data_IF_692725469437
#
_entry.id   IF_692725469437
#
_cell.length_a   1.000
_cell.length_b   1.000
_cell.length_c   1.000
_cell.angle_alpha   90.00
_cell.angle_beta   90.00
_cell.angle_gamma   90.00
#
_symmetry.space_group_name_H-M   'P 1'
#
loop_
_entity.id
_entity.type
_entity.pdbx_description
1 polymer ?
#
# COMPACT_ATOMS: atom_id res chain seq x y z
N UNK A 1 -70.75 -41.62 -2.88
CA UNK A 1 -69.96 -42.51 -4.31
C UNK A 1 -69.79 -41.28 -5.47
N UNK A 2 -68.35 -40.81 -5.37
CA UNK A 2 -68.00 -39.85 -6.43
C UNK A 2 -67.08 -40.36 -6.85
N UNK A 3 -67.07 -40.45 -8.31
CA UNK A 3 -65.55 -40.99 -8.70
C UNK A 3 -65.06 -39.80 -9.90
N UNK A 4 -63.88 -39.65 -9.26
CA UNK A 4 -63.15 -38.98 -9.78
C UNK A 4 -62.47 -39.36 -11.10
N UNK A 5 -63.17 -38.68 -12.07
CA UNK A 5 -62.82 -38.80 -13.37
C UNK A 5 -61.24 -38.36 -13.64
N UNK A 6 -60.29 -38.49 -13.85
CA UNK A 6 -59.10 -38.44 -14.04
C UNK A 6 -59.07 -38.27 -15.82
N UNK A 7 -58.72 -36.97 -16.17
CA UNK A 7 -58.36 -36.26 -17.42
C UNK A 7 -56.99 -37.08 -18.08
N UNK A 8 -57.22 -37.20 -19.16
CA UNK A 8 -55.99 -38.13 -19.99
C UNK A 8 -54.95 -37.11 -20.26
N UNK A 9 -53.37 -37.27 -19.55
CA UNK A 9 -52.21 -36.46 -19.67
C UNK A 9 -51.98 -36.31 -21.29
N UNK A 10 -51.85 -34.97 -21.41
CA UNK A 10 -51.59 -34.32 -22.68
C UNK A 10 -50.42 -35.18 -23.00
N UNK A 11 -50.21 -35.28 -24.32
CA UNK A 11 -48.96 -36.23 -25.50
C UNK A 11 -47.65 -35.37 -24.70
N UNK A 12 -47.27 -33.78 -24.70
CA UNK A 12 -46.52 -33.27 -24.27
C UNK A 12 -46.01 -33.83 -22.75
N UNK A 13 -46.25 -34.24 -21.97
CA UNK A 13 -46.40 -34.86 -20.72
C UNK A 13 -45.39 -36.23 -20.92
N UNK A 14 -45.20 -36.62 -21.61
CA UNK A 14 -44.90 -37.71 -21.94
C UNK A 14 -43.45 -37.63 -22.85
N UNK A 15 -43.39 -36.23 -23.88
CA UNK A 15 -42.06 -36.55 -24.11
C UNK A 15 -40.75 -35.48 -23.09
N UNK A 16 -41.41 -34.63 -22.20
CA UNK A 16 -40.84 -34.20 -20.86
C UNK A 16 -39.77 -35.58 -20.11
N UNK A 17 -40.17 -36.96 -20.31
CA UNK A 17 -39.36 -37.94 -19.84
C UNK A 17 -38.44 -38.88 -20.51
N UNK A 18 -38.50 -38.58 -21.58
CA UNK A 18 -37.79 -39.42 -22.62
C UNK A 18 -36.30 -39.40 -22.43
N UNK A 19 -35.54 -40.64 -22.09
CA UNK A 19 -34.46 -40.74 -21.56
C UNK A 19 -33.41 -39.88 -22.35
N UNK A 20 -33.39 -39.89 -23.61
CA UNK A 20 -32.51 -39.31 -24.53
C UNK A 20 -32.69 -38.02 -24.38
N UNK A 21 -33.43 -36.92 -23.92
CA UNK A 21 -33.67 -35.81 -23.33
C UNK A 21 -33.11 -35.20 -21.87
N UNK A 22 -33.15 -36.70 -20.95
CA UNK A 22 -32.68 -36.64 -19.81
C UNK A 22 -31.15 -36.46 -19.81
N UNK A 23 -30.71 -37.75 -20.95
CA UNK A 23 -29.17 -37.59 -20.82
C UNK A 23 -28.42 -36.79 -21.78
N UNK A 24 -29.38 -35.83 -22.61
CA UNK A 24 -28.43 -34.65 -23.04
C UNK A 24 -27.88 -33.50 -22.07
N UNK A 25 -29.54 -33.27 -21.60
CA UNK A 25 -29.74 -32.75 -20.10
C UNK A 25 -28.43 -32.86 -19.41
N UNK A 26 -28.19 -33.86 -18.97
CA UNK A 26 -26.88 -34.81 -18.01
C UNK A 26 -26.08 -33.90 -18.73
N UNK A 27 -25.35 -34.34 -20.06
CA UNK A 27 -24.29 -34.04 -20.67
C UNK A 27 -23.69 -32.48 -20.86
N UNK A 28 -24.87 -31.47 -20.93
CA UNK A 28 -24.97 -30.14 -20.44
C UNK A 28 -24.35 -29.88 -19.53
N UNK A 29 -25.14 -30.53 -18.26
CA UNK A 29 -25.33 -29.99 -16.92
C UNK A 29 -23.58 -30.33 -16.67
N UNK A 30 -23.03 -31.83 -16.84
CA UNK A 30 -21.48 -31.94 -16.83
C UNK A 30 -20.85 -31.13 -17.13
N UNK A 31 -20.96 -30.49 -18.77
CA UNK A 31 -20.26 -29.79 -19.58
C UNK A 31 -20.06 -28.19 -19.09
N UNK A 32 -21.57 -27.61 -18.28
CA UNK A 32 -21.20 -26.52 -17.55
C UNK A 32 -20.36 -26.61 -16.11
N UNK A 33 -20.29 -27.71 -15.31
CA UNK A 33 -19.73 -27.71 -14.17
C UNK A 33 -18.22 -27.81 -14.60
N UNK A 34 -17.62 -28.50 -15.91
CA UNK A 34 -16.50 -28.64 -15.68
C UNK A 34 -15.89 -27.19 -16.61
N UNK A 35 -16.54 -26.28 -17.04
CA UNK A 35 -16.36 -24.74 -17.63
C UNK A 35 -16.22 -23.81 -16.67
N UNK A 36 -17.10 -24.02 -15.66
CA UNK A 36 -17.31 -23.51 -14.26
C UNK A 36 -15.72 -23.84 -13.33
N UNK A 37 -15.61 -25.24 -13.30
CA UNK A 37 -13.86 -25.67 -12.75
C UNK A 37 -13.23 -25.03 -13.29
N UNK A 38 -12.89 -24.81 -14.18
CA UNK A 38 -11.86 -24.24 -15.47
C UNK A 38 -11.47 -22.67 -15.16
N UNK A 39 -13.21 -22.59 -15.53
CA UNK A 39 -13.38 -20.85 -15.01
C UNK A 39 -12.84 -20.41 -13.50
N UNK A 40 -13.26 -20.93 -12.16
CA UNK A 40 -12.25 -20.90 -11.52
C UNK A 40 -10.96 -21.32 -10.72
N UNK A 41 -10.36 -22.08 -11.98
CA UNK A 41 -8.88 -22.65 -11.72
C UNK A 41 -8.11 -21.39 -12.28
N UNK A 42 -8.84 -20.59 -14.06
CA UNK A 42 -8.18 -19.82 -14.25
C UNK A 42 -7.95 -18.66 -13.53
N UNK A 43 -8.99 -18.17 -13.11
CA UNK A 43 -9.34 -17.06 -12.07
C UNK A 43 -8.32 -16.35 -10.97
N UNK A 44 -8.26 -18.28 -9.89
CA UNK A 44 -6.85 -18.24 -9.24
C UNK A 44 -5.85 -17.69 -9.41
N UNK A 45 -5.04 -19.03 -11.05
CA UNK A 45 -4.03 -18.64 -11.34
C UNK A 45 -3.60 -16.91 -11.65
N UNK A 46 -4.33 -16.05 -12.06
CA UNK A 46 -4.64 -14.84 -11.96
C UNK A 46 -4.71 -14.12 -10.91
N UNK A 47 -5.37 -14.35 -9.73
CA UNK A 47 -5.35 -13.64 -8.37
C UNK A 47 -3.90 -14.10 -8.01
N UNK A 48 -3.56 -15.55 -7.78
CA UNK A 48 -1.66 -15.82 -7.53
C UNK A 48 -0.86 -14.57 -8.51
N UNK A 49 -0.67 -14.27 -9.57
CA UNK A 49 -0.59 -13.14 -10.32
C UNK A 49 -0.74 -12.35 -9.93
N UNK A 50 -1.14 -11.57 -9.94
CA UNK A 50 -1.64 -10.52 -8.90
C UNK A 50 -1.39 -9.83 -7.81
N UNK A 51 -1.39 -10.76 -6.98
CA UNK A 51 -0.98 -10.91 -5.58
C UNK A 51 1.27 -11.20 -5.75
N UNK A 52 1.48 -11.42 -6.12
CA UNK A 52 2.82 -11.79 -6.10
C UNK A 52 3.29 -10.01 -7.39
N UNK A 53 2.62 -9.84 -8.02
CA UNK A 53 3.02 -8.21 -8.90
C UNK A 53 3.07 -7.37 -8.16
N UNK A 54 1.73 -7.23 -7.38
CA UNK A 54 1.62 -6.27 -5.98
C UNK A 54 2.53 -6.61 -4.86
N UNK A 55 3.09 -7.44 -4.53
CA UNK A 55 3.93 -7.84 -3.55
C UNK A 55 5.08 -7.20 -3.62
N UNK A 56 5.77 -7.49 -5.14
CA UNK A 56 7.14 -6.54 -5.95
C UNK A 56 7.02 -5.37 -6.00
N UNK A 57 5.57 -4.42 -6.30
CA UNK A 57 5.31 -3.38 -6.43
C UNK A 57 5.55 -2.66 -4.84
N UNK A 58 4.89 -3.50 -4.03
CA UNK A 58 4.40 -3.00 -2.77
C UNK A 58 6.61 -2.89 -2.03
N UNK A 59 7.16 -3.71 -2.23
CA UNK A 59 8.43 -4.00 -1.82
C UNK A 59 9.25 -2.70 -2.84
N UNK A 60 8.79 -1.97 -4.21
CA UNK A 60 9.30 -1.25 -4.80
C UNK A 60 9.18 -0.15 -4.10
N UNK A 61 7.84 0.40 -3.90
CA UNK A 61 7.39 1.41 -2.77
C UNK A 61 7.93 1.76 -1.92
N UNK A 62 8.20 1.07 -0.59
CA UNK A 62 8.09 0.86 0.63
C UNK A 62 10.14 1.39 0.78
N UNK A 63 10.45 0.87 -0.19
CA UNK A 63 12.18 1.46 -0.21
C UNK A 63 12.37 2.77 -0.30
N UNK A 64 11.33 3.42 -1.74
CA UNK A 64 11.29 4.61 -1.55
C UNK A 64 10.67 5.85 -0.68
N UNK A 65 10.25 4.86 0.52
CA UNK A 65 9.57 6.06 1.72
C UNK A 65 8.23 6.21 1.88
N UNK A 66 7.22 5.62 1.05
CA UNK A 66 5.97 5.56 1.56
C UNK A 66 4.78 4.72 1.08
N UNK A 67 4.97 3.47 1.71
CA UNK A 67 3.58 2.88 1.57
C UNK A 67 3.69 2.09 3.21
N UNK A 68 2.57 2.24 4.00
CA UNK A 68 2.48 1.53 5.45
C UNK A 68 2.13 0.40 5.13
N UNK A 69 2.51 -0.72 5.99
CA UNK A 69 2.21 -2.04 5.65
C UNK A 69 0.69 -2.43 5.52
N UNK A 70 0.36 -3.43 4.58
CA UNK A 70 -0.89 -3.55 4.33
C UNK A 70 -1.61 -4.11 5.69
N UNK A 71 -2.63 -3.34 6.02
CA UNK A 71 -3.08 -4.08 7.98
C UNK A 71 -4.00 -5.41 7.38
N UNK A 72 -3.13 -6.83 7.75
CA UNK A 72 -3.32 -7.71 7.65
C UNK A 72 -5.09 -8.41 7.64
N UNK A 73 -6.05 -8.73 6.70
CA UNK A 73 -7.18 -9.61 6.85
C UNK A 73 -7.52 -10.32 7.55
N UNK A 74 -7.81 -10.55 8.32
CA UNK A 74 -8.03 -11.61 9.16
C UNK A 74 -9.20 -12.33 8.52
N UNK A 75 -9.57 -12.79 7.22
CA UNK A 75 -10.53 -13.80 7.02
C UNK A 75 -10.59 -15.46 7.13
N UNK A 76 -11.65 -16.03 7.91
CA UNK A 76 -11.98 -17.23 7.82
C UNK A 76 -11.36 -17.80 6.83
N UNK A 77 -10.73 -19.43 6.59
CA UNK A 77 -10.25 -20.24 5.61
C UNK A 77 -12.04 -20.60 4.67
N UNK A 78 -12.41 -19.68 3.56
CA UNK A 78 -13.37 -20.46 2.77
C UNK A 78 -13.49 -20.42 1.70
N UNK A 79 -13.85 -21.62 0.90
CA UNK A 79 -14.11 -21.58 -0.50
C UNK A 79 -15.11 -20.49 -0.99
N UNK A 80 -14.28 -20.12 -1.77
CA UNK A 80 -15.00 -18.14 -2.56
C UNK A 80 -15.68 -18.86 -3.95
N UNK A 81 -17.01 -18.33 -4.08
CA UNK A 81 -17.33 -18.56 -5.54
C UNK A 81 -16.87 -17.50 -6.32
N UNK A 82 -17.47 -17.91 -7.74
CA UNK A 82 -16.77 -17.62 -9.36
C UNK A 82 -17.23 -16.13 -9.00
N UNK A 83 -17.91 -15.13 -8.70
CA UNK A 83 -18.24 -14.07 -8.64
C UNK A 83 -17.70 -13.18 -7.70
N UNK A 84 -17.35 -14.30 -6.21
CA UNK A 84 -16.33 -13.62 -5.19
C UNK A 84 -14.87 -13.90 -5.75
N UNK A 85 -14.11 -14.61 -6.01
CA UNK A 85 -13.00 -14.31 -7.38
C UNK A 85 -12.79 -13.36 -8.18
N UNK A 86 -13.77 -13.10 -8.99
CA UNK A 86 -13.75 -12.01 -9.90
C UNK A 86 -13.58 -10.53 -9.18
N UNK A 87 -14.37 -10.28 -8.11
CA UNK A 87 -13.99 -9.35 -7.25
C UNK A 87 -13.12 -8.98 -6.37
N UNK A 88 -12.77 -9.91 -5.63
CA UNK A 88 -11.01 -10.07 -5.50
C UNK A 88 -9.81 -9.91 -6.66
N UNK A 89 -10.20 -10.44 -7.99
CA UNK A 89 -9.04 -9.70 -8.75
C UNK A 89 -9.32 -8.30 -8.90
N UNK A 90 -10.57 -7.94 -9.55
CA UNK A 90 -10.76 -6.68 -9.71
C UNK A 90 -10.42 -5.56 -8.65
N UNK A 91 -9.76 -5.78 -7.17
CA UNK A 91 -9.49 -5.55 -6.22
C UNK A 91 -8.08 -5.54 -5.77
N UNK A 92 -7.42 -6.25 -6.48
CA UNK A 92 -5.91 -7.06 -6.71
C UNK A 92 -5.27 -5.63 -7.85
N UNK A 93 -6.26 -5.84 -8.72
CA UNK A 93 -5.86 -5.06 -9.90
C UNK A 93 -5.94 -3.76 -9.62
N UNK A 94 -7.28 -3.10 -9.20
CA UNK A 94 -7.33 -1.48 -8.77
C UNK A 94 -5.86 -0.83 -7.76
N UNK A 95 -5.84 -2.25 -6.62
CA UNK A 95 -4.05 -1.96 -5.93
C UNK A 95 -3.20 -1.95 -6.23
N UNK A 96 -2.64 -2.81 -7.32
CA UNK A 96 -1.72 -2.81 -8.22
C UNK A 96 -1.73 -1.32 -8.77
N UNK A 97 -2.65 -1.21 -9.19
CA UNK A 97 -2.49 -0.09 -10.67
C UNK A 97 -2.40 1.27 -9.60
N UNK A 98 -2.63 1.53 -8.35
CA UNK A 98 -2.62 2.52 -7.12
C UNK A 98 -1.41 2.39 -7.32
N UNK A 99 -0.87 1.31 -6.92
CA UNK A 99 0.67 1.38 -6.43
C UNK A 99 1.60 1.84 -7.06
N UNK A 100 1.48 1.48 -8.84
CA UNK A 100 2.25 1.45 -9.71
C UNK A 100 2.28 3.23 -10.10
N UNK A 101 0.93 3.41 -9.84
CA UNK A 101 0.83 5.04 -9.97
C UNK A 101 1.47 6.03 -8.91
N UNK A 102 1.32 5.34 -7.38
CA UNK A 102 2.30 5.77 -6.16
C UNK A 102 3.79 5.90 -6.48
N UNK A 103 4.10 4.63 -7.36
CA UNK A 103 6.09 4.63 -7.71
C UNK A 103 6.30 5.25 -8.65
N UNK A 104 5.11 5.63 -9.63
CA UNK A 104 5.64 6.75 -10.77
C UNK A 104 5.80 8.13 -10.39
N UNK A 105 5.04 8.48 -9.40
CA UNK A 105 4.76 9.96 -9.14
C UNK A 105 6.11 10.39 -8.14
N UNK A 106 6.32 8.87 -7.90
CA UNK A 106 7.68 9.30 -6.94
C UNK A 106 8.71 8.94 -7.34
N UNK A 107 8.57 8.27 -8.41
CA UNK A 107 9.97 7.94 -9.35
C UNK A 107 10.29 9.68 -9.90
N UNK A 108 8.85 10.52 -10.54
CA UNK A 108 9.49 11.80 -11.01
C UNK A 108 9.87 12.75 -10.13
N UNK A 109 8.93 12.91 -8.25
CA UNK A 109 9.81 13.81 -7.75
C UNK A 109 11.42 13.47 -7.32
N UNK A 110 11.94 12.12 -6.99
CA UNK A 110 13.03 11.98 -7.00
C UNK A 110 13.94 12.33 -8.38
N UNK A 111 13.45 12.17 -9.74
CA UNK A 111 14.49 12.30 -10.55
C UNK A 111 14.54 13.93 -10.76
N UNK A 112 13.16 14.94 -10.34
CA UNK A 112 12.98 16.23 -10.20
C UNK A 112 14.27 16.66 -9.09
N UNK A 113 14.06 16.00 -7.76
CA UNK A 113 15.45 16.12 -6.79
C UNK A 113 16.68 16.08 -7.45
N UNK A 114 16.90 15.62 -8.11
CA UNK A 114 18.68 14.43 -8.41
C UNK A 114 18.75 15.99 -9.50
N UNK A 115 17.57 16.38 -10.48
CA UNK A 115 18.32 16.98 -11.24
C UNK A 115 18.22 18.73 -10.51
N UNK A 116 17.49 18.71 -9.53
CA UNK A 116 18.04 20.33 -8.57
C UNK A 116 19.26 19.63 -7.86
N UNK A 117 19.89 18.65 -7.34
CA UNK A 117 20.68 18.62 -6.34
C UNK A 117 22.07 18.94 -7.85
N UNK A 118 22.20 18.15 -8.99
CA UNK A 118 23.05 18.55 -10.04
C UNK A 118 23.35 20.38 -10.30
N UNK A 119 22.28 21.10 -10.13
CA UNK A 119 21.88 22.79 -10.69
C UNK A 119 23.00 22.91 -9.15
N UNK A 120 22.51 22.56 -8.00
CA UNK A 120 22.64 22.89 -6.75
C UNK A 120 24.42 22.98 -6.59
N UNK A 121 25.34 21.83 -7.31
CA UNK A 121 26.22 21.26 -7.20
C UNK A 121 27.52 22.54 -8.72
N UNK A 122 26.47 22.90 -9.67
CA UNK A 122 27.24 23.61 -10.55
C UNK A 122 27.73 24.98 -10.67
N UNK A 123 26.10 25.15 -9.82
CA UNK A 123 25.84 26.90 -9.50
C UNK A 123 25.25 26.89 -7.65
N UNK A 124 26.13 26.79 -6.96
CA UNK A 124 25.89 26.59 -5.68
C UNK A 124 25.97 28.06 -4.95
N UNK A 125 25.73 29.20 -5.58
CA UNK A 125 25.68 30.45 -5.13
C UNK A 125 24.07 30.97 -5.70
N UNK A 126 23.89 30.40 -6.39
CA UNK A 126 22.51 30.50 -7.22
C UNK A 126 21.69 29.71 -6.15
N UNK A 127 21.87 28.56 -5.08
CA UNK A 127 21.18 28.06 -4.53
C UNK A 127 21.64 28.07 -2.74
N UNK A 128 21.53 29.69 -2.98
CA UNK A 128 21.78 29.83 -1.28
C UNK A 128 20.81 28.95 0.28
N UNK A 129 22.03 28.05 0.66
CA UNK A 129 21.10 27.46 1.78
C UNK A 129 20.31 26.30 1.92
N UNK A 130 19.91 26.16 0.18
CA UNK A 130 19.48 24.93 -0.15
C UNK A 130 19.41 23.64 0.49
N UNK A 131 18.51 22.67 0.99
CA UNK A 131 18.81 22.15 1.42
C UNK A 131 18.24 20.44 0.49
N UNK A 132 18.78 19.61 0.31
CA UNK A 132 17.81 18.53 -0.32
C UNK A 132 18.59 16.72 0.81
N UNK A 133 17.43 16.13 0.89
CA UNK A 133 17.03 15.33 2.13
C UNK A 133 18.08 13.72 1.50
N UNK A 134 18.74 12.85 1.53
CA UNK A 134 18.82 11.72 0.90
C UNK A 134 17.90 11.27 0.08
N UNK A 135 17.01 11.22 1.51
CA UNK A 135 15.63 10.18 1.72
C UNK A 135 14.77 10.69 0.22
N UNK A 136 14.91 12.12 0.14
CA UNK A 136 14.65 12.59 -1.14
C UNK A 136 14.90 12.17 -2.49
N UNK A 137 16.00 12.23 -2.52
CA UNK A 137 16.48 11.57 -4.08
C UNK A 137 16.30 9.88 -4.34
N UNK A 138 15.73 9.58 -3.19
CA UNK A 138 15.66 7.78 -3.21
C UNK A 138 17.13 7.04 -2.86
N UNK A 139 17.77 7.50 -2.23
CA UNK A 139 19.11 6.97 -1.84
C UNK A 139 18.66 6.61 -0.22
N UNK A 140 19.24 5.59 -0.08
CA UNK A 140 19.04 4.58 1.74
C UNK A 140 19.92 5.42 2.47
N UNK A 141 19.14 6.67 3.33
CA UNK A 141 20.23 7.22 4.23
C UNK A 141 20.02 8.18 4.72
N UNK A 142 20.21 9.07 6.19
CA UNK A 142 19.53 10.15 6.86
C UNK A 142 20.69 11.38 6.37
N UNK A 143 21.21 11.33 5.32
CA UNK A 143 22.06 12.29 4.78
C UNK A 143 21.09 13.44 4.46
N UNK A 144 21.89 14.54 4.46
CA UNK A 144 21.54 15.89 3.66
C UNK A 144 22.70 16.74 3.12
N UNK A 145 21.83 17.07 1.51
CA UNK A 145 22.74 17.86 0.78
C UNK A 145 22.39 19.20 1.30
N UNK A 146 23.22 20.65 1.37
CA UNK A 146 22.92 21.55 2.06
C UNK A 146 24.40 22.66 1.49
N UNK A 147 23.82 23.21 1.15
CA UNK A 147 24.20 24.47 0.01
C UNK A 147 24.99 25.71 1.63
N UNK A 148 26.50 25.73 2.11
CA UNK A 148 26.86 26.44 3.06
C UNK A 148 27.99 27.44 2.25
N UNK A 149 27.90 28.66 3.42
CA UNK A 149 29.03 29.50 2.79
C UNK A 149 30.53 29.17 3.72
N UNK A 150 31.53 28.96 2.16
CA UNK A 150 33.03 28.86 3.00
C UNK A 150 33.27 29.65 3.72
N UNK A 151 34.40 29.61 4.65
CA UNK A 151 34.82 30.68 5.77
C UNK A 151 33.78 30.94 6.65
N UNK A 152 32.37 31.26 6.47
CA UNK A 152 31.16 31.53 7.58
C UNK A 152 30.83 32.86 6.67
N UNK A 153 30.68 33.90 7.64
CA UNK A 153 30.18 35.07 7.13
C UNK A 153 31.27 35.73 6.09
N UNK A 154 32.24 35.64 6.08
CA UNK A 154 33.57 36.44 5.21
C UNK A 154 32.82 35.78 3.35
N UNK A 155 32.76 34.01 3.79
CA UNK A 155 32.26 33.00 2.30
C UNK A 155 30.69 33.94 1.78
N UNK A 156 30.03 34.37 2.49
CA UNK A 156 28.48 34.93 2.36
C UNK A 156 28.64 36.11 1.92
N UNK A 157 29.71 37.15 2.23
CA UNK A 157 30.00 38.28 1.81
C UNK A 157 30.62 38.15 0.61
N UNK A 158 31.48 37.35 0.00
CA UNK A 158 31.84 37.29 -0.73
C UNK A 158 31.85 36.22 -2.10
N UNK A 159 30.49 35.40 -1.60
CA UNK A 159 29.89 34.84 -2.59
C UNK A 159 30.62 33.71 -2.44
N UNK A 160 31.41 33.10 -1.84
CA UNK A 160 32.25 31.57 -2.06
C UNK A 160 31.36 30.59 -1.37
N UNK A 161 30.42 29.67 -1.82
CA UNK A 161 29.43 28.60 -1.53
C UNK A 161 29.95 27.14 -2.16
N UNK A 162 29.71 26.43 -1.27
CA UNK A 162 30.00 24.95 -1.34
C UNK A 162 28.56 24.06 -0.87
N UNK A 163 28.37 22.57 -1.97
CA UNK A 163 27.52 22.11 -1.40
C UNK A 163 28.30 20.88 -0.49
N UNK A 164 27.29 20.75 0.67
CA UNK A 164 27.79 19.64 1.55
C UNK A 164 27.38 18.45 2.14
N UNK A 165 27.06 17.21 1.68
CA UNK A 165 26.56 15.79 2.20
C UNK A 165 26.88 16.09 3.92
N UNK A 166 25.77 16.40 4.89
CA UNK A 166 26.05 15.69 6.11
C UNK A 166 25.44 14.33 6.09
N UNK A 167 26.61 13.56 6.34
CA UNK A 167 26.21 12.00 6.60
C UNK A 167 25.62 11.54 8.20
N UNK A 168 25.00 12.58 9.01
CA UNK A 168 24.44 12.59 10.10
C UNK A 168 23.05 11.54 10.39
N UNK A 169 23.41 10.45 10.36
CA UNK A 169 22.36 9.93 10.78
C UNK A 169 22.06 10.19 12.17
N UNK A 170 21.03 10.70 12.68
CA UNK A 170 20.32 10.84 13.84
C UNK A 170 20.33 9.42 14.58
N UNK A 171 21.20 9.05 14.63
CA UNK A 171 21.55 7.23 16.01
C UNK A 171 20.45 8.21 16.66
N UNK A 172 19.09 7.29 17.26
CA UNK A 172 17.67 7.38 17.57
C UNK A 172 18.82 8.37 19.05
N UNK A 173 18.38 9.54 19.29
CA UNK A 173 18.96 10.00 20.19
C UNK A 173 17.82 9.78 21.05
N UNK A 174 18.27 9.06 22.40
CA UNK A 174 17.44 8.44 23.31
C UNK A 174 16.80 9.55 23.52
N UNK A 175 15.40 9.96 23.64
CA UNK A 175 14.29 11.14 24.94
C UNK A 175 14.90 11.06 26.10
N UNK A 176 15.82 11.78 25.32
CA UNK A 176 16.82 12.69 26.96
C UNK A 176 16.14 14.11 26.71
N UNK A 177 15.44 14.46 27.80
CA UNK A 177 14.58 15.80 28.21
C UNK A 177 15.61 16.64 28.41
N UNK A 178 15.30 17.45 26.90
CA UNK A 178 16.18 18.97 27.11
C UNK A 178 16.25 19.10 26.09
N UNK A 179 15.41 19.91 24.98
CA UNK A 179 15.34 20.50 24.29
C UNK A 179 15.07 21.71 24.92
N UNK A 180 16.31 23.02 24.58
CA UNK A 180 16.10 24.15 25.48
C UNK A 180 15.92 24.72 24.40
N UNK A 181 14.55 25.21 24.63
CA UNK A 181 13.97 26.34 23.96
C UNK A 181 13.56 27.76 25.29
N UNK A 182 13.61 28.63 24.53
CA UNK A 182 13.97 30.11 25.88
C UNK A 182 12.40 30.20 26.55
N UNK A 183 13.02 30.55 27.90
CA UNK A 183 12.82 30.88 28.95
C UNK A 183 11.34 31.78 28.59
N UNK A 184 10.87 31.96 28.86
CA UNK A 184 9.34 33.13 29.40
C UNK A 184 8.77 32.45 30.53
N UNK A 185 9.65 33.31 31.61
CA UNK A 185 8.41 32.84 32.92
C UNK A 185 7.49 33.56 33.19
N UNK A 186 6.19 32.71 33.19
CA UNK A 186 5.14 32.99 33.68
C UNK A 186 4.21 32.34 35.19
N UNK A 187 4.92 33.22 35.82
CA UNK A 187 3.87 32.65 37.09
C UNK A 187 2.39 32.55 37.24
N UNK A 188 2.02 31.51 37.47
CA UNK A 188 0.36 31.32 38.65
C UNK A 188 -0.01 30.07 38.55
N UNK A 189 0.18 28.97 39.29
CA UNK A 189 -0.60 29.27 40.41
C UNK A 189 -1.53 28.16 39.88
N UNK A 190 -2.38 27.36 40.82
CA UNK A 190 -3.31 26.63 41.44
C UNK A 190 -4.09 25.65 39.73
N UNK A 191 -4.66 24.51 40.58
CA UNK A 191 -4.76 23.79 41.39
C UNK A 191 -4.60 21.75 40.96
N UNK A 192 -4.50 21.25 42.37
CA UNK A 192 -4.62 19.76 42.64
C UNK A 192 -6.15 19.27 42.05
N UNK A 193 -6.10 17.85 41.50
CA UNK A 193 -6.18 16.68 41.95
C UNK A 193 -6.23 15.38 41.38
N UNK A 194 -5.95 14.20 41.24
CA UNK A 194 -5.39 12.94 41.04
C UNK A 194 -6.92 11.85 40.80
N UNK A 195 -6.38 11.24 40.05
CA UNK A 195 -7.45 9.80 39.57
C UNK A 195 -6.03 8.66 38.97
N UNK A 196 -5.43 7.58 39.66
CA UNK A 196 -5.68 6.92 40.07
C UNK A 196 -5.76 5.54 38.90
N UNK A 197 -4.90 4.21 38.68
CA UNK A 197 -4.85 3.04 38.23
C UNK A 197 -5.60 2.62 37.23
N UNK A 198 -4.68 1.67 37.23
CA UNK A 198 -4.60 -0.18 36.23
C UNK A 198 -5.01 -0.09 35.07
N UNK A 199 -4.35 -1.06 34.22
CA UNK A 199 -3.81 -2.17 34.45
C UNK A 199 -2.81 -2.94 33.35
N UNK A 200 -1.38 -3.16 33.35
CA UNK A 200 -1.22 -4.19 32.65
C UNK A 200 -1.71 -4.88 32.63
N UNK A 201 -1.82 -5.70 30.79
CA UNK A 201 -1.26 -7.29 30.78
C UNK A 201 -1.12 -7.21 28.64
N UNK A 202 0.74 -7.84 28.67
CA UNK A 202 1.42 -9.03 28.74
C UNK A 202 1.20 -9.53 27.71
N UNK A 203 2.14 -9.55 26.31
CA UNK A 203 1.92 -10.84 25.35
C UNK A 203 2.01 -12.02 26.37
N UNK A 204 1.78 -13.17 25.50
CA UNK A 204 2.55 -13.82 24.72
C UNK A 204 2.36 -14.79 23.17
N UNK A 205 3.03 -15.17 22.16
CA UNK A 205 4.82 -15.25 22.25
C UNK A 205 5.12 -15.11 20.54
#
# INVERSE_FOLDING_TARGET
MAVVERAPSTPQDAFAGSPAVQEHAQLAARSQEHAQLAARHSLRHQITRLERDLAEAFATAYRMGGIEPPVAASGQPRLLGLGELERVRDELVQRLLAARVTIADRAEIQAAKRVQLERMLLEPRKHKFARIAARELGEPGCGVWQVRPRLGLLGMLMGWWEVKLSSGCPLARGRGPNAGGPRKQARARHLSRPRLLSSTVCAPC
#
